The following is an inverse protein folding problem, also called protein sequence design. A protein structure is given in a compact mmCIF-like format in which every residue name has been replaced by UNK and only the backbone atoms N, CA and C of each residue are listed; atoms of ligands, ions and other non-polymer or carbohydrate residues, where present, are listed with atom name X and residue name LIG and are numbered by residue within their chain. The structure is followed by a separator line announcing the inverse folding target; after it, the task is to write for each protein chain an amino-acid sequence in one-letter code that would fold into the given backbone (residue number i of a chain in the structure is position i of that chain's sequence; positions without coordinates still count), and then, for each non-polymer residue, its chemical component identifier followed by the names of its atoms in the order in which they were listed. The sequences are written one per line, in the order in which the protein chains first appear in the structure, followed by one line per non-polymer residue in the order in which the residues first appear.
data_IF_561343667232
#
_entry.id   IF_561343667232
#
_cell.length_a   1.000
_cell.length_b   1.000
_cell.length_c   1.000
_cell.angle_alpha   90.00
_cell.angle_beta   90.00
_cell.angle_gamma   90.00
#
_symmetry.space_group_name_H-M   'P 1'
#
loop_
_entity.id
_entity.type
_entity.pdbx_description
1 polymer ?
#
# COMPACT_ATOMS: atom_id res chain seq x y z
N UNK A 1 34.64 -28.16 -23.93
CA UNK A 1 33.90 -26.52 -22.88
C UNK A 1 32.77 -26.62 -21.77
N UNK A 2 32.93 -26.58 -20.34
CA UNK A 2 32.08 -26.63 -19.47
C UNK A 2 31.30 -25.05 -19.72
N UNK A 3 30.02 -25.40 -19.92
CA UNK A 3 28.76 -23.82 -19.77
C UNK A 3 29.20 -23.39 -18.27
N UNK A 4 28.90 -22.32 -18.51
CA UNK A 4 29.03 -21.33 -17.35
C UNK A 4 27.65 -21.38 -17.03
N UNK A 5 26.93 -21.24 -16.03
CA UNK A 5 25.73 -20.89 -15.59
C UNK A 5 25.26 -19.72 -14.39
N UNK A 6 25.94 -18.87 -15.28
CA UNK A 6 26.03 -17.49 -14.38
C UNK A 6 25.17 -16.28 -14.41
N UNK A 7 23.74 -16.80 -14.56
CA UNK A 7 22.68 -16.18 -14.01
C UNK A 7 21.54 -17.02 -13.58
N UNK A 8 21.79 -17.73 -12.14
CA UNK A 8 20.88 -17.73 -11.33
C UNK A 8 20.76 -16.08 -10.60
N UNK A 9 20.66 -15.19 -11.05
CA UNK A 9 20.05 -13.82 -9.93
C UNK A 9 18.57 -14.41 -9.47
N UNK A 10 18.13 -14.65 -8.22
CA UNK A 10 17.37 -14.03 -7.64
C UNK A 10 16.72 -13.17 -8.45
N UNK A 11 15.25 -13.15 -8.96
CA UNK A 11 14.61 -11.61 -9.41
C UNK A 11 14.13 -11.02 -7.58
N UNK A 12 14.59 -9.63 -7.41
CA UNK A 12 14.34 -9.30 -6.29
C UNK A 12 13.67 -9.67 -5.39
N UNK A 13 14.47 -10.16 -4.32
CA UNK A 13 13.63 -10.84 -3.15
C UNK A 13 14.53 -9.72 -1.86
N UNK A 14 14.24 -8.20 -1.83
CA UNK A 14 14.68 -7.56 -1.04
C UNK A 14 12.92 -7.39 -0.03
N UNK A 15 12.52 -8.35 0.42
CA UNK A 15 11.74 -8.81 1.28
C UNK A 15 11.82 -8.23 2.84
N UNK A 16 12.44 -6.97 2.87
CA UNK A 16 13.04 -6.20 3.48
C UNK A 16 12.04 -5.49 4.65
N UNK A 17 10.89 -5.91 4.91
CA UNK A 17 10.16 -5.02 6.21
C UNK A 17 9.16 -6.08 6.99
N UNK A 18 9.92 -6.65 7.79
CA UNK A 18 9.67 -7.59 8.60
C UNK A 18 9.20 -7.57 10.07
N UNK A 19 10.06 -6.41 10.91
CA UNK A 19 9.63 -6.35 12.53
C UNK A 19 9.55 -5.31 12.90
N UNK A 20 10.01 -4.22 12.18
CA UNK A 20 10.23 -2.46 13.40
C UNK A 20 9.02 -1.61 13.03
N UNK A 21 7.95 -1.75 11.87
CA UNK A 21 7.22 -0.88 11.74
C UNK A 21 6.02 -1.18 12.14
N UNK A 22 5.26 -1.93 12.86
CA UNK A 22 4.00 -2.66 12.95
C UNK A 22 3.13 -1.16 13.63
N UNK A 23 3.57 -0.43 14.19
CA UNK A 23 2.43 0.59 14.47
C UNK A 23 2.56 2.38 13.43
N UNK A 24 3.76 2.68 13.16
CA UNK A 24 4.22 3.69 12.15
C UNK A 24 3.76 3.34 10.38
N UNK A 25 4.02 1.69 10.52
CA UNK A 25 3.64 1.19 9.28
C UNK A 25 1.92 0.87 8.77
N UNK A 26 1.40 0.93 9.90
CA UNK A 26 -0.40 1.26 9.69
C UNK A 26 -0.75 2.43 9.26
N UNK A 27 -0.14 3.58 9.69
CA UNK A 27 -0.93 4.33 9.52
C UNK A 27 -0.25 4.76 7.65
N UNK A 28 1.56 3.98 7.30
CA UNK A 28 1.39 4.69 6.01
C UNK A 28 1.28 3.38 5.14
N UNK A 29 0.70 2.42 5.44
CA UNK A 29 -0.53 1.50 5.15
C UNK A 29 -1.74 1.60 3.95
N UNK A 30 -2.80 2.93 5.76
CA UNK A 30 -4.01 3.12 5.31
C UNK A 30 -3.81 4.33 4.66
N UNK A 31 -2.39 5.06 4.75
CA UNK A 31 -2.75 6.22 3.59
C UNK A 31 -1.92 5.86 2.13
N UNK A 32 -1.43 4.72 1.84
CA UNK A 32 -1.50 4.01 1.07
C UNK A 32 -2.21 3.52 -0.06
N UNK A 33 -3.07 2.60 0.76
CA UNK A 33 -4.39 2.31 0.86
C UNK A 33 -5.40 3.20 -0.10
N UNK A 34 -5.67 4.54 0.93
CA UNK A 34 -6.57 5.73 0.34
C UNK A 34 -6.26 5.98 -1.09
N UNK A 35 -5.03 6.09 -1.30
CA UNK A 35 -4.32 6.75 -2.88
C UNK A 35 -4.21 5.57 -3.87
N UNK A 36 -4.56 4.17 -3.47
CA UNK A 36 -5.03 3.15 -4.22
C UNK A 36 -6.16 2.95 -4.74
N UNK A 37 -7.34 3.58 -3.91
CA UNK A 37 -8.42 3.87 -3.68
C UNK A 37 -8.83 4.83 -4.98
N UNK A 38 -8.00 5.95 -4.56
CA UNK A 38 -8.39 7.03 -5.56
C UNK A 38 -8.29 6.97 -6.72
N UNK A 39 -6.90 6.48 -6.81
CA UNK A 39 -5.98 5.90 -8.07
C UNK A 39 -7.34 4.97 -9.04
N UNK A 40 -7.98 4.06 -8.12
CA UNK A 40 -8.67 3.01 -8.68
C UNK A 40 -9.61 3.74 -9.29
N UNK A 41 -10.61 4.76 -8.68
CA UNK A 41 -11.38 5.73 -8.84
C UNK A 41 -11.45 6.48 -10.23
N UNK A 42 -10.18 7.01 -10.08
CA UNK A 42 -9.67 7.64 -11.52
C UNK A 42 -10.08 6.67 -12.64
N UNK A 43 -9.37 5.55 -12.33
CA UNK A 43 -9.33 4.91 -13.52
C UNK A 43 -10.57 3.80 -14.21
N UNK A 44 -11.84 3.95 -12.82
CA UNK A 44 -13.00 3.52 -13.01
C UNK A 44 -13.99 4.39 -13.49
N UNK A 45 -15.21 4.13 -14.62
CA UNK A 45 -15.53 5.44 -15.17
C UNK A 45 -17.12 4.98 -14.66
N UNK A 46 -17.52 3.93 -13.57
CA UNK A 46 -18.89 3.58 -13.40
C UNK A 46 -19.03 4.72 -11.71
N UNK A 47 -19.88 5.68 -11.88
CA UNK A 47 -20.71 6.27 -10.32
C UNK A 47 -20.28 5.37 -9.12
N UNK A 48 -21.51 4.35 -9.59
CA UNK A 48 -21.22 3.55 -7.70
C UNK A 48 -19.60 2.85 -7.19
N UNK A 49 -18.86 2.76 -8.71
CA UNK A 49 -17.60 2.38 -7.71
C UNK A 49 -17.13 3.44 -7.26
N UNK A 50 -17.09 4.25 -8.20
CA UNK A 50 -16.35 5.80 -7.99
C UNK A 50 -16.93 6.54 -6.18
N UNK A 51 -18.16 6.36 -5.83
CA UNK A 51 -18.66 7.07 -4.73
C UNK A 51 -18.34 5.78 -3.28
N UNK A 52 -18.19 4.31 -3.75
CA UNK A 52 -17.39 3.31 -2.95
C UNK A 52 -15.45 3.77 -2.54
N UNK A 53 -15.27 3.68 -3.84
CA UNK A 53 -13.84 3.82 -3.78
C UNK A 53 -13.29 5.02 -2.98
N UNK A 54 -14.43 6.24 -3.02
CA UNK A 54 -13.98 7.50 -2.44
C UNK A 54 -14.24 7.36 -1.11
N UNK A 55 -15.45 7.01 -0.47
CA UNK A 55 -15.40 6.51 0.64
C UNK A 55 -14.98 5.40 1.65
N UNK A 56 -14.59 4.53 0.80
CA UNK A 56 -12.90 3.78 1.37
C UNK A 56 -11.82 4.16 1.66
N UNK A 57 -11.39 5.12 0.77
CA UNK A 57 -10.25 6.60 1.18
C UNK A 57 -10.00 7.47 2.20
N UNK A 58 -11.79 7.85 2.10
CA UNK A 58 -11.60 8.85 4.01
C UNK A 58 -12.25 7.96 4.62
N UNK A 59 -12.73 6.66 4.86
CA UNK A 59 -12.45 5.60 5.89
C UNK A 59 -10.56 5.61 5.98
N UNK A 60 -9.99 5.12 5.20
CA UNK A 60 -8.59 4.97 5.45
C UNK A 60 -7.82 6.36 5.76
N UNK A 61 -8.01 7.13 5.54
CA UNK A 61 -7.37 8.60 5.82
C UNK A 61 -8.10 8.79 7.39
N UNK A 62 -9.20 8.86 7.72
CA UNK A 62 -9.54 8.97 9.16
C UNK A 62 -8.72 7.59 10.18
N UNK A 63 -8.65 6.53 9.89
CA UNK A 63 -7.97 5.75 10.51
C UNK A 63 -6.53 6.22 10.46
N UNK A 64 -6.10 6.42 9.54
CA UNK A 64 -4.56 6.83 9.65
C UNK A 64 -4.83 7.99 10.62
N UNK A 65 -5.11 9.14 10.33
CA UNK A 65 -5.41 9.99 11.77
C UNK A 65 -5.57 9.70 13.17
N UNK A 66 -6.18 9.00 13.44
CA UNK A 66 -6.70 8.61 14.72
C UNK A 66 -5.70 7.73 14.80
N UNK A 67 -4.84 7.16 14.22
CA UNK A 67 -3.54 6.76 14.94
C UNK A 67 -2.59 7.87 14.78
N UNK A 68 -2.41 9.14 13.77
CA UNK A 68 -1.34 10.01 14.36
C UNK A 68 -1.77 10.64 15.93
N UNK A 69 -3.16 10.33 16.30
CA UNK A 69 -3.29 11.47 17.21
C UNK A 69 -3.69 10.69 18.87
N UNK A 70 -3.16 9.25 18.37
CA UNK A 70 -2.97 8.52 19.76
C UNK A 70 -1.58 8.47 19.46
N UNK A 71 -0.43 8.57 18.51
CA UNK A 71 0.95 8.00 18.81
C UNK A 71 1.59 9.81 18.83
N UNK A 72 1.07 10.55 18.96
CA UNK A 72 1.07 12.27 19.18
C UNK A 72 0.91 12.80 20.39
#
# INVERSE_FOLDING_TARGET
MPYDPETHQPVAAATQNRACDFSAGDRVALRAQALRCRRLADSIGDPRTLETLTAMAADYEARARMIEAREG
#
